data_IF_180490197150
#
_entry.id   IF_180490197150
#
_cell.length_a   1.000
_cell.length_b   1.000
_cell.length_c   1.000
_cell.angle_alpha   90.00
_cell.angle_beta   90.00
_cell.angle_gamma   90.00
#
_symmetry.space_group_name_H-M   'P 1'
#
loop_
_entity.id
_entity.type
_entity.pdbx_description
1 polymer ?
#
# COMPACT_ATOMS: atom_id res chain seq x y z
N UNK A 1 24.24 -24.40 -16.62
CA UNK A 1 23.16 -23.41 -16.61
C UNK A 1 22.62 -23.63 -15.50
N UNK A 2 22.80 -23.46 -13.89
CA UNK A 2 22.41 -23.08 -12.92
C UNK A 2 22.59 -21.58 -13.11
N UNK A 3 23.79 -20.84 -13.36
CA UNK A 3 24.03 -19.17 -13.01
C UNK A 3 23.35 -18.79 -14.18
N UNK A 4 22.71 -19.33 -15.58
CA UNK A 4 21.96 -18.36 -16.39
C UNK A 4 20.54 -17.85 -15.71
N UNK A 5 19.65 -19.03 -15.18
CA UNK A 5 18.86 -18.68 -14.64
C UNK A 5 18.61 -17.32 -13.34
N UNK A 6 19.68 -17.29 -12.46
CA UNK A 6 20.23 -16.68 -11.64
C UNK A 6 20.48 -15.15 -12.15
N UNK A 7 21.26 -15.13 -12.83
CA UNK A 7 21.77 -13.94 -13.73
C UNK A 7 20.45 -13.60 -14.13
N UNK A 8 19.75 -13.92 -15.38
CA UNK A 8 18.06 -13.84 -15.14
C UNK A 8 17.60 -12.62 -14.35
N UNK A 9 17.00 -13.79 -13.38
CA UNK A 9 16.68 -13.15 -11.79
C UNK A 9 17.09 -11.80 -11.26
N UNK A 10 18.33 -11.19 -11.22
CA UNK A 10 18.82 -10.62 -10.34
C UNK A 10 18.53 -9.12 -11.22
N UNK A 11 19.15 -9.68 -13.04
CA UNK A 11 18.78 -8.73 -14.04
C UNK A 11 16.97 -8.14 -13.79
N UNK A 12 15.91 -8.97 -13.80
CA UNK A 12 15.18 -8.86 -13.86
C UNK A 12 14.14 -7.85 -12.37
N UNK A 13 14.94 -8.37 -11.12
CA UNK A 13 14.96 -7.96 -9.90
C UNK A 13 15.38 -6.38 -9.86
N UNK A 14 16.76 -6.07 -10.30
CA UNK A 14 17.20 -4.53 -10.93
C UNK A 14 16.27 -4.17 -11.29
N UNK A 15 16.31 -4.33 -12.67
CA UNK A 15 14.80 -3.24 -13.26
C UNK A 15 13.87 -3.18 -12.36
N UNK A 16 13.28 -4.12 -12.19
CA UNK A 16 11.82 -4.03 -11.46
C UNK A 16 11.88 -2.73 -10.28
N UNK A 17 13.22 -2.61 -9.27
CA UNK A 17 13.51 -1.96 -8.89
C UNK A 17 13.69 -0.58 -8.69
N UNK A 18 14.05 -0.36 -10.12
CA UNK A 18 13.95 0.70 -10.97
C UNK A 18 12.82 1.50 -11.47
N UNK A 19 12.03 0.71 -11.34
CA UNK A 19 10.41 0.88 -11.56
C UNK A 19 9.55 1.82 -10.87
N UNK A 20 8.92 2.63 -11.76
CA UNK A 20 8.14 3.51 -10.18
C UNK A 20 6.81 3.42 -9.87
N UNK A 21 6.18 1.95 -10.35
CA UNK A 21 4.98 1.62 -10.43
C UNK A 21 4.74 1.00 -9.05
N UNK A 22 4.05 1.80 -8.22
CA UNK A 22 3.99 2.41 -6.72
C UNK A 22 2.46 0.72 -6.29
N UNK A 23 2.33 -0.18 -7.10
CA UNK A 23 1.14 -0.93 -6.66
C UNK A 23 1.97 -2.44 -6.82
N UNK A 24 3.29 -2.18 -7.08
CA UNK A 24 3.92 -3.88 -6.98
C UNK A 24 4.97 -3.52 -5.61
N UNK A 25 5.22 -4.26 -5.33
CA UNK A 25 6.45 -4.18 -4.46
C UNK A 25 6.99 -6.05 -4.22
N UNK A 26 8.63 -6.00 -4.50
CA UNK A 26 9.30 -7.50 -4.41
C UNK A 26 10.10 -7.61 -3.24
N UNK A 27 10.38 -8.64 -2.22
CA UNK A 27 11.08 -9.01 -1.29
C UNK A 27 11.85 -10.18 -2.23
N UNK A 28 13.39 -10.36 -1.58
CA UNK A 28 13.91 -11.75 -1.85
C UNK A 28 15.75 -11.89 -1.22
N UNK A 29 15.18 -12.92 -1.33
CA UNK A 29 16.08 -13.83 -0.04
C UNK A 29 17.45 -13.87 -0.59
N UNK A 30 18.61 -13.34 0.22
CA UNK A 30 19.68 -13.05 -0.75
C UNK A 30 20.32 -14.34 -0.57
N UNK A 31 19.89 -15.10 0.43
CA UNK A 31 20.32 -16.29 0.15
C UNK A 31 20.13 -17.24 -0.85
N UNK A 32 18.78 -17.16 -1.11
CA UNK A 32 17.91 -17.67 -2.18
C UNK A 32 17.36 -16.96 -3.05
N UNK A 33 17.75 -15.85 -4.05
CA UNK A 33 17.05 -15.41 -5.09
C UNK A 33 15.87 -15.89 -6.06
N UNK A 34 15.66 -17.48 -5.90
CA UNK A 34 14.96 -18.14 -6.54
C UNK A 34 13.25 -18.29 -6.17
N UNK A 35 13.70 -17.60 -4.70
CA UNK A 35 12.05 -17.26 -3.87
C UNK A 35 11.85 -15.91 -3.43
N UNK A 36 10.85 -15.89 -4.49
CA UNK A 36 10.81 -14.25 -4.32
C UNK A 36 9.22 -13.89 -3.63
N UNK A 37 8.87 -12.82 -2.30
CA UNK A 37 7.75 -12.89 -2.00
C UNK A 37 7.47 -11.05 -3.22
N UNK A 38 6.11 -11.01 -3.54
CA UNK A 38 5.80 -10.17 -3.90
C UNK A 38 4.51 -9.24 -3.50
N UNK A 39 4.49 -8.29 -3.01
CA UNK A 39 2.99 -7.53 -2.47
C UNK A 39 2.63 -6.40 -3.97
N UNK A 40 1.20 -6.51 -4.06
CA UNK A 40 -0.13 -6.37 -5.38
C UNK A 40 -0.60 -5.64 -4.34
N UNK A 41 -0.58 -4.67 -5.15
CA UNK A 41 -1.67 -3.27 -4.76
C UNK A 41 -3.01 -3.64 -5.50
N UNK A 42 -4.08 -4.04 -4.67
CA UNK A 42 -5.71 -4.07 -5.30
C UNK A 42 -5.53 -2.51 -6.32
N UNK A 43 -6.12 -2.69 -7.61
CA UNK A 43 -6.41 -1.46 -8.77
C UNK A 43 -7.37 -0.95 -8.18
N UNK A 44 -7.38 0.85 -7.84
CA UNK A 44 -8.67 1.44 -8.01
C UNK A 44 -9.48 0.93 -8.56
N UNK A 45 -10.89 1.56 -8.10
CA UNK A 45 -12.55 1.26 -8.67
C UNK A 45 -12.38 -0.18 -8.45
N UNK A 46 -12.01 -1.15 -7.99
CA UNK A 46 -12.22 -2.52 -7.98
C UNK A 46 -12.59 -2.79 -6.27
N UNK A 47 -13.12 -3.58 -6.67
CA UNK A 47 -13.63 -4.57 -5.13
C UNK A 47 -12.46 -4.86 -4.53
N UNK A 48 -10.84 -4.40 -5.27
CA UNK A 48 -9.72 -4.74 -4.00
C UNK A 48 -8.93 -3.86 -4.25
N UNK A 49 -9.54 -2.79 -3.89
CA UNK A 49 -9.05 -1.36 -4.30
C UNK A 49 -7.95 -1.05 -2.82
N UNK A 50 -6.67 -0.90 -2.99
CA UNK A 50 -5.80 -0.74 -2.10
C UNK A 50 -5.49 -1.65 -1.27
N UNK A 51 -6.20 -2.73 -1.49
CA UNK A 51 -5.44 -4.21 -0.22
C UNK A 51 -4.00 -4.86 -0.76
N UNK A 52 -3.56 -5.08 -0.19
CA UNK A 52 -2.18 -5.40 0.21
C UNK A 52 -2.07 -7.39 -0.13
N UNK A 53 -2.23 -7.72 -1.28
CA UNK A 53 -1.88 -9.13 -1.98
C UNK A 53 -0.70 -9.40 -1.72
N UNK A 54 -0.72 -10.80 -1.23
CA UNK A 54 0.69 -11.22 -0.85
C UNK A 54 0.81 -12.61 -1.56
N UNK A 55 2.30 -12.73 -2.59
CA UNK A 55 2.15 -14.01 -3.52
C UNK A 55 3.65 -13.96 -3.22
N UNK A 56 3.68 -15.76 -3.16
CA UNK A 56 5.46 -16.69 -3.00
C UNK A 56 5.52 -17.23 -4.37
N UNK A 57 6.56 -16.74 -4.98
CA UNK A 57 6.95 -16.92 -6.72
C UNK A 57 8.13 -17.38 -6.59
N UNK A 58 8.54 -18.52 -6.66
CA UNK A 58 9.47 -19.73 -6.69
C UNK A 58 9.92 -20.02 -8.42
N UNK A 59 11.22 -19.50 -8.43
CA UNK A 59 11.59 -19.73 -9.87
C UNK A 59 12.30 -21.40 -9.72
N UNK A 60 12.06 -21.70 -11.40
CA UNK A 60 12.93 -23.39 -11.61
C UNK A 60 14.25 -23.39 -11.64
N UNK A 61 15.12 -24.03 -11.94
CA UNK A 61 16.24 -24.37 -12.65
C UNK A 61 16.45 -24.00 -13.68
N UNK A 62 15.62 -24.20 -14.45
CA UNK A 62 15.43 -23.63 -16.06
C UNK A 62 14.26 -22.71 -16.17
N UNK A 63 14.43 -21.87 -15.31
CA UNK A 63 14.01 -20.45 -15.61
C UNK A 63 14.71 -19.58 -16.79
N UNK A 64 14.52 -19.01 -17.70
CA UNK A 64 13.48 -18.48 -17.90
C UNK A 64 12.39 -19.35 -19.07
N UNK A 65 12.91 -20.96 -19.24
CA UNK A 65 12.85 -21.94 -20.00
C UNK A 65 10.78 -21.83 -20.01
N UNK A 66 10.68 -22.53 -18.44
CA UNK A 66 9.71 -22.85 -18.03
C UNK A 66 9.02 -21.68 -16.92
N UNK A 67 7.83 -21.35 -17.21
CA UNK A 67 7.48 -20.24 -15.71
C UNK A 67 7.81 -20.53 -14.46
N UNK A 68 7.89 -19.07 -13.48
CA UNK A 68 8.00 -19.89 -11.85
C UNK A 68 6.42 -20.22 -11.82
N UNK A 69 6.62 -21.00 -10.50
CA UNK A 69 5.39 -21.52 -9.82
C UNK A 69 4.87 -19.92 -8.30
N UNK A 70 3.47 -19.81 -8.93
CA UNK A 70 3.08 -18.70 -8.09
C UNK A 70 2.01 -19.31 -6.99
N UNK A 71 2.40 -18.58 -5.62
CA UNK A 71 1.01 -18.84 -4.77
C UNK A 71 0.22 -17.47 -4.24
N UNK A 72 -0.62 -17.29 -4.40
CA UNK A 72 -1.31 -16.27 -3.43
C UNK A 72 -1.23 -17.00 -2.18
N UNK A 73 -0.61 -15.88 -0.88
CA UNK A 73 -0.62 -16.04 0.44
C UNK A 73 -1.56 -15.70 1.43
N UNK A 74 -2.41 -14.39 0.88
CA UNK A 74 -3.52 -13.90 1.58
C UNK A 74 -4.74 -14.86 1.34
N UNK A 75 -5.13 -15.81 1.88
CA UNK A 75 -6.02 -16.69 1.73
C UNK A 75 -7.04 -17.08 2.79
N UNK A 76 -6.58 -16.47 3.87
CA UNK A 76 -7.45 -17.04 5.28
C UNK A 76 -7.07 -18.35 5.84
N UNK A 77 -5.53 -18.89 5.79
CA UNK A 77 -5.40 -19.91 5.80
C UNK A 77 -6.54 -20.79 4.86
N UNK A 78 -6.46 -20.87 3.86
CA UNK A 78 -7.12 -21.64 2.96
C UNK A 78 -8.64 -21.47 2.68
N UNK A 79 -9.56 -20.46 3.52
CA UNK A 79 -10.82 -20.16 3.59
C UNK A 79 -11.12 -18.76 2.54
N UNK A 80 -10.22 -18.04 2.45
CA UNK A 80 -10.49 -16.70 1.18
C UNK A 80 -10.42 -16.96 -0.15
N UNK A 81 -11.53 -17.40 -0.94
CA UNK A 81 -11.44 -16.84 -2.32
C UNK A 81 -11.53 -15.97 -2.72
N UNK A 82 -10.10 -15.03 -3.04
CA UNK A 82 -10.28 -13.82 -3.64
C UNK A 82 -10.78 -13.27 -5.16
N UNK A 83 -10.83 -14.37 -5.71
CA UNK A 83 -11.08 -14.14 -7.26
C UNK A 83 -11.32 -15.55 -8.09
N UNK A 84 -11.90 -15.63 -9.21
CA UNK A 84 -12.07 -16.77 -9.46
C UNK A 84 -11.05 -17.47 -10.04
N UNK A 85 -9.96 -17.31 -10.71
CA UNK A 85 -8.48 -17.19 -10.57
C UNK A 85 -7.63 -16.58 -9.40
N UNK A 86 -8.19 -16.71 -8.35
CA UNK A 86 -6.84 -16.74 -7.19
C UNK A 86 -7.73 -17.73 -6.01
N UNK A 87 -7.25 -19.17 -6.08
CA UNK A 87 -7.87 -19.79 -5.13
C UNK A 87 -7.56 -19.57 -3.65
N UNK A 88 -8.91 -20.49 -2.63
CA UNK A 88 -8.05 -20.13 -1.77
C UNK A 88 -7.16 -21.11 -1.35
N UNK A 89 -7.09 -22.09 -1.72
CA UNK A 89 -5.62 -22.91 -1.85
C UNK A 89 -4.47 -22.05 -2.18
N UNK A 90 -4.64 -20.88 -2.66
CA UNK A 90 -3.79 -20.41 -2.77
C UNK A 90 -3.03 -20.15 -4.64
N UNK A 91 -3.71 -21.34 -5.26
CA UNK A 91 -3.49 -21.89 -6.34
C UNK A 91 -3.78 -20.25 -7.37
N UNK A 92 -2.92 -19.75 -8.39
CA UNK A 92 -3.44 -18.85 -9.31
C UNK A 92 -3.70 -19.60 -10.56
N UNK A 93 -4.42 -18.91 -11.61
CA UNK A 93 -4.90 -19.68 -13.12
C UNK A 93 -4.25 -18.32 -13.62
N UNK A 94 -3.79 -18.35 -14.45
CA UNK A 94 -3.26 -17.95 -15.31
C UNK A 94 -2.38 -18.38 -16.89
N UNK A 95 -3.21 -18.00 -17.92
CA UNK A 95 -2.45 -19.02 -18.96
C UNK A 95 -0.70 -18.65 -19.23
N UNK A 96 -0.16 -17.41 -18.70
CA UNK A 96 1.58 -17.30 -19.16
C UNK A 96 1.99 -17.98 -17.88
N UNK A 97 1.41 -18.91 -17.01
CA UNK A 97 2.11 -19.50 -15.67
C UNK A 97 1.26 -21.11 -16.23
N UNK A 98 0.58 -21.30 -17.51
CA UNK A 98 0.51 -22.98 -17.47
C UNK A 98 -0.62 -23.34 -16.90
N UNK A 99 -1.44 -22.34 -15.63
CA UNK A 99 -2.49 -23.00 -15.02
C UNK A 99 -3.59 -22.45 -15.41
N UNK A 100 -3.42 -22.20 -16.61
CA UNK A 100 -4.73 -21.75 -17.39
C UNK A 100 -5.02 -21.96 -18.77
N UNK A 101 -6.09 -22.13 -19.29
CA UNK A 101 -6.26 -22.61 -20.74
C UNK A 101 -5.79 -20.68 -21.81
N UNK A 102 -4.36 -20.62 -22.58
CA UNK A 102 -4.82 -18.99 -23.18
C UNK A 102 -4.23 -19.74 -24.63
N UNK A 103 -5.03 -18.64 -25.93
CA UNK A 103 -4.52 -18.86 -26.98
C UNK A 103 -3.42 -18.63 -27.51
N UNK A 104 -2.85 -18.84 -28.88
CA UNK A 104 -1.65 -19.64 -29.00
C UNK A 104 -0.88 -17.82 -29.11
N UNK A 105 0.14 -17.62 -28.43
CA UNK A 105 0.78 -16.46 -27.87
C UNK A 105 0.35 -15.85 -26.41
N UNK A 106 -0.35 -16.50 -26.06
CA UNK A 106 -1.02 -15.32 -24.51
C UNK A 106 -0.08 -17.01 -23.23
N UNK A 107 0.10 -17.93 -23.46
CA UNK A 107 1.03 -18.41 -22.94
C UNK A 107 2.72 -18.19 -22.72
N UNK A 108 3.25 -19.02 -21.63
CA UNK A 108 4.67 -18.94 -21.19
C UNK A 108 5.46 -18.91 -22.61
N UNK A 109 6.03 -17.82 -22.74
CA UNK A 109 7.51 -17.61 -23.59
C UNK A 109 8.67 -17.04 -21.86
N UNK A 110 9.87 -16.94 -22.81
CA UNK A 110 11.04 -16.67 -22.58
C UNK A 110 11.12 -15.22 -22.49
N UNK A 111 10.84 -14.62 -22.86
CA UNK A 111 10.29 -13.38 -23.78
C UNK A 111 9.81 -12.55 -22.04
N UNK A 112 8.66 -13.17 -21.22
CA UNK A 112 7.93 -12.71 -20.15
C UNK A 112 9.14 -12.90 -18.81
N UNK A 113 8.60 -12.32 -17.94
CA UNK A 113 9.23 -12.64 -16.49
C UNK A 113 8.57 -11.96 -15.49
N UNK A 114 9.41 -11.66 -14.43
CA UNK A 114 8.36 -11.45 -12.99
C UNK A 114 7.38 -9.56 -13.08
N UNK A 115 8.10 -8.92 -13.60
CA UNK A 115 7.01 -7.40 -13.86
C UNK A 115 5.81 -7.96 -14.77
N UNK A 116 6.15 -8.99 -15.74
CA UNK A 116 4.57 -9.59 -16.32
C UNK A 116 3.71 -9.88 -15.65
N UNK A 117 4.43 -11.67 -15.20
CA UNK A 117 3.79 -11.92 -14.20
C UNK A 117 3.07 -10.93 -12.99
N UNK A 118 3.53 -10.37 -12.04
CA UNK A 118 2.66 -9.47 -11.21
C UNK A 118 1.95 -8.72 -12.09
N UNK A 119 1.90 -7.88 -13.01
CA UNK A 119 0.90 -7.13 -14.24
C UNK A 119 -0.11 -8.23 -14.15
N UNK A 120 -0.01 -9.39 -14.62
CA UNK A 120 -0.95 -10.27 -15.14
C UNK A 120 -1.43 -10.87 -14.00
N UNK A 121 -0.92 -11.04 -12.84
CA UNK A 121 -2.04 -11.00 -11.93
C UNK A 121 -3.32 -10.33 -11.49
N UNK A 122 -2.18 -9.25 -11.24
CA UNK A 122 -3.13 -7.53 -11.16
C UNK A 122 -4.27 -7.63 -12.01
N UNK A 123 -4.24 -7.81 -13.13
CA UNK A 123 -5.28 -7.45 -13.94
C UNK A 123 -6.60 -8.63 -13.75
N UNK A 124 -6.32 -9.53 -13.12
CA UNK A 124 -7.50 -10.45 -12.41
C UNK A 124 -8.14 -10.13 -11.47
N UNK A 125 -7.75 -8.29 -10.62
CA UNK A 125 -8.21 -7.89 -9.96
C UNK A 125 -9.14 -7.02 -10.77
N UNK A 126 -10.30 -7.05 -11.38
CA UNK A 126 -11.18 -6.93 -12.38
C UNK A 126 -12.26 -5.90 -11.48
N UNK A 127 -13.15 -4.67 -11.74
CA UNK A 127 -13.94 -4.22 -11.04
C UNK A 127 -15.17 -5.20 -11.07
N UNK A 128 -15.71 -6.04 -11.92
CA UNK A 128 -16.53 -7.64 -11.82
C UNK A 128 -15.66 -8.91 -11.91
N UNK A 129 -15.03 -9.41 -10.77
CA UNK A 129 -14.61 -10.16 -10.69
C UNK A 129 -16.05 -11.55 -10.60
N UNK A 130 -16.57 -11.56 -10.72
CA UNK A 130 -17.79 -12.49 -11.07
C UNK A 130 -18.01 -12.75 -12.78
N UNK A 131 -17.41 -11.67 -13.32
CA UNK A 131 -17.31 -11.88 -14.55
C UNK A 131 -15.74 -13.40 -15.38
N UNK A 132 -15.03 -13.06 -13.90
CA UNK A 132 -13.73 -14.34 -14.56
C UNK A 132 -14.06 -15.66 -14.54
N UNK A 133 -15.16 -15.73 -13.53
CA UNK A 133 -15.70 -17.68 -13.33
C UNK A 133 -15.78 -18.27 -15.20
N UNK A 134 -15.48 -18.97 -15.70
CA UNK A 134 -16.34 -19.72 -16.87
C UNK A 134 -17.74 -20.11 -16.54
N UNK A 135 -18.17 -19.46 -17.93
CA UNK A 135 -19.26 -19.46 -18.26
C UNK A 135 -20.29 -18.27 -17.62
N UNK A 136 -19.63 -17.66 -17.12
CA UNK A 136 -20.17 -15.79 -16.63
C UNK A 136 -19.78 -14.81 -17.01
N UNK A 137 -18.37 -15.17 -18.54
CA UNK A 137 -18.21 -13.95 -18.97
C UNK A 137 -19.11 -13.17 -19.54
N UNK A 138 -20.32 -13.36 -20.09
CA UNK A 138 -21.39 -12.28 -20.39
C UNK A 138 -22.42 -12.33 -19.80
N UNK A 139 -22.86 -13.13 -18.57
CA UNK A 139 -23.84 -12.77 -18.05
C UNK A 139 -24.69 -11.48 -17.65
N UNK A 140 -25.61 -11.69 -17.91
CA UNK A 140 -26.47 -10.59 -17.96
C UNK A 140 -27.78 -10.16 -17.63
N UNK A 141 -28.19 -11.67 -16.77
CA UNK A 141 -29.74 -11.71 -16.27
C UNK A 141 -29.81 -11.11 -15.24
N UNK A 142 -31.10 -10.60 -14.50
CA UNK A 142 -31.23 -9.94 -13.49
C UNK A 142 -30.88 -10.30 -12.35
N UNK A 143 -30.69 -11.63 -12.19
CA UNK A 143 -30.21 -12.70 -11.33
C UNK A 143 -28.74 -12.36 -11.32
N UNK A 144 -28.00 -12.56 -12.28
CA UNK A 144 -26.48 -12.58 -12.25
C UNK A 144 -26.24 -10.69 -11.78
N UNK A 145 -26.71 -9.83 -12.52
CA UNK A 145 -26.78 -8.62 -11.89
C UNK A 145 -26.65 -8.50 -10.40
N UNK A 146 -27.52 -8.62 -9.81
CA UNK A 146 -27.78 -9.27 -8.22
C UNK A 146 -26.42 -10.17 -7.44
N UNK A 147 -26.32 -10.92 -8.23
CA UNK A 147 -24.50 -11.84 -7.63
C UNK A 147 -23.64 -11.12 -8.12
N UNK A 148 -23.49 -10.59 -8.99
CA UNK A 148 -22.44 -9.51 -9.11
C UNK A 148 -22.26 -8.78 -8.18
N UNK A 149 -22.91 -7.83 -7.80
CA UNK A 149 -23.17 -6.84 -7.04
C UNK A 149 -22.75 -7.48 -5.25
N UNK A 150 -23.44 -8.89 -5.32
CA UNK A 150 -23.28 -9.76 -3.58
C UNK A 150 -21.78 -10.26 -4.00
N UNK A 151 -21.46 -10.33 -4.77
CA UNK A 151 -20.13 -10.85 -5.29
C UNK A 151 -18.63 -9.74 -4.93
N UNK A 152 -19.13 -8.75 -5.73
CA UNK A 152 -18.45 -7.38 -5.28
C UNK A 152 -18.31 -7.01 -3.85
N UNK A 153 -19.47 -7.40 -3.64
CA UNK A 153 -19.75 -6.35 -1.70
C UNK A 153 -19.18 -7.51 -0.92
N UNK A 154 -18.86 -8.94 -1.31
CA UNK A 154 -18.18 -9.97 -0.62
C UNK A 154 -16.88 -9.54 -0.82
N UNK A 155 -16.19 -9.55 -1.61
CA UNK A 155 -14.89 -9.31 -2.10
C UNK A 155 -14.40 -8.13 -1.65
N UNK A 156 -14.83 -7.04 -1.70
CA UNK A 156 -15.15 -6.13 -0.89
C UNK A 156 -14.48 -5.86 0.92
N UNK A 157 -15.21 -6.54 1.43
CA UNK A 157 -15.28 -6.48 2.87
C UNK A 157 -14.19 -7.83 3.17
N UNK A 158 -13.75 -8.67 2.56
CA UNK A 158 -12.56 -9.16 2.93
C UNK A 158 -11.12 -8.62 2.24
N UNK A 159 -11.40 -7.94 1.13
CA UNK A 159 -9.96 -7.25 1.07
C UNK A 159 -10.18 -6.42 2.42
N UNK A 160 -10.60 -5.52 2.37
CA UNK A 160 -10.33 -4.38 3.98
C UNK A 160 -9.96 -5.32 5.02
N UNK A 161 -10.66 -6.59 5.61
CA UNK A 161 -10.29 -7.53 6.51
C UNK A 161 -8.94 -7.79 6.45
N UNK A 162 -8.66 -8.55 5.65
CA UNK A 162 -7.43 -9.99 4.88
C UNK A 162 -6.47 -9.34 4.72
N UNK A 163 -6.83 -8.02 3.81
CA UNK A 163 -5.99 -7.60 2.87
C UNK A 163 -5.10 -6.31 3.17
N UNK A 164 -6.22 -5.48 4.32
CA UNK A 164 -5.47 -4.39 4.73
C UNK A 164 -5.76 -4.47 6.56
N UNK A 165 -6.64 -4.74 7.21
CA UNK A 165 -6.35 -4.88 8.80
C UNK A 165 -6.08 -5.70 9.22
N UNK A 166 -5.78 -7.34 8.68
CA UNK A 166 -4.48 -8.48 9.65
C UNK A 166 -3.57 -8.07 9.28
N UNK A 167 -3.25 -7.95 8.29
CA UNK A 167 -1.52 -7.77 7.61
C UNK A 167 -1.31 -7.35 8.79
N UNK A 168 -2.18 -5.41 8.91
CA UNK A 168 -1.12 -4.00 9.53
C UNK A 168 -1.30 -4.93 11.27
N UNK A 169 -2.75 -5.09 11.79
CA UNK A 169 -2.39 -5.68 13.20
C UNK A 169 -1.06 -6.76 14.02
N UNK A 170 -1.11 -7.79 12.48
CA UNK A 170 0.02 -8.65 12.75
C UNK A 170 1.21 -7.70 13.05
N UNK A 171 1.35 -6.76 12.48
CA UNK A 171 2.96 -5.68 12.16
C UNK A 171 2.58 -5.04 13.09
N UNK A 172 1.50 -4.25 13.85
CA UNK A 172 1.65 -3.76 15.09
C UNK A 172 1.31 -4.64 16.50
N UNK A 173 1.47 -5.61 16.64
CA UNK A 173 0.99 -6.66 17.42
C UNK A 173 -0.05 -6.58 17.63
N UNK A 174 -1.14 -6.39 16.88
CA UNK A 174 -2.39 -5.81 17.62
C UNK A 174 -3.31 -7.47 17.71
N UNK A 175 -3.59 -8.10 18.79
CA UNK A 175 -4.74 -9.24 19.17
C UNK A 175 -6.02 -8.74 18.86
N UNK A 176 -6.71 -9.58 18.00
CA UNK A 176 -7.95 -9.08 17.96
C UNK A 176 -8.67 -9.57 19.58
N UNK A 177 -9.84 -9.19 19.53
CA UNK A 177 -10.37 -8.89 21.05
C UNK A 177 -11.56 -9.78 20.64
N UNK A 178 -11.79 -10.89 20.10
CA UNK A 178 -13.01 -11.78 19.78
C UNK A 178 -12.50 -13.18 19.62
N UNK A 179 -10.64 -13.58 20.50
CA UNK A 179 -10.14 -15.42 20.98
C UNK A 179 -10.26 -15.39 22.39
N UNK A 180 -11.30 -14.30 22.89
CA UNK A 180 -11.30 -14.67 24.65
C UNK A 180 -12.38 -15.97 25.02
N UNK A 181 -12.74 -16.64 23.74
CA UNK A 181 -14.16 -17.67 24.23
C UNK A 181 -13.60 -19.00 22.71
N UNK A 182 -12.49 -19.09 22.11
CA UNK A 182 -12.39 -20.34 20.90
C UNK A 182 -11.31 -21.23 22.21
N UNK A 183 -12.02 -21.66 23.36
CA UNK A 183 -11.38 -22.94 23.88
C UNK A 183 -10.79 -24.55 23.42
N UNK A 184 -10.33 -24.55 22.77
CA UNK A 184 -9.40 -26.16 23.10
C UNK A 184 -9.28 -27.01 22.10
N UNK A 185 -9.11 -26.66 20.76
CA UNK A 185 -9.04 -27.01 19.42
C UNK A 185 -7.80 -26.77 18.99
N UNK A 186 -7.22 -25.55 18.70
CA UNK A 186 -6.44 -24.33 18.40
C UNK A 186 -4.86 -24.95 18.61
N UNK A 187 -4.37 -25.88 19.78
CA UNK A 187 -3.18 -26.17 20.31
C UNK A 187 -2.33 -27.29 19.09
N UNK A 188 -3.38 -27.96 18.55
CA UNK A 188 -2.51 -28.48 17.28
C UNK A 188 -1.79 -28.21 16.31
N UNK A 189 -2.81 -27.20 16.09
CA UNK A 189 -2.79 -25.78 14.72
C UNK A 189 -1.30 -25.46 15.01
N UNK A 190 -1.43 -24.78 16.51
CA UNK A 190 -0.01 -23.80 16.76
C UNK A 190 1.21 -24.93 16.77
N UNK A 191 1.41 -26.21 16.75
CA UNK A 191 1.94 -27.09 17.19
C UNK A 191 3.24 -27.09 15.31
N UNK A 192 2.31 -27.15 14.76
CA UNK A 192 2.45 -27.17 13.42
C UNK A 192 2.92 -25.71 12.91
N UNK A 193 2.93 -24.51 13.45
CA UNK A 193 3.22 -23.40 13.19
C UNK A 193 4.47 -22.83 14.40
N UNK A 194 5.19 -23.49 14.78
CA UNK A 194 6.45 -23.03 15.51
C UNK A 194 7.31 -23.74 14.63
N UNK A 195 7.35 -24.66 14.01
CA UNK A 195 8.50 -24.67 12.67
C UNK A 195 8.80 -23.44 11.50
N UNK A 196 7.95 -22.79 11.03
CA UNK A 196 7.81 -21.47 10.70
C UNK A 196 7.81 -20.35 11.95
N UNK A 197 8.95 -20.06 12.28
CA UNK A 197 9.24 -18.81 12.78
C UNK A 197 9.10 -17.75 11.80
N UNK A 198 8.42 -16.46 12.42
CA UNK A 198 7.72 -15.74 11.41
C UNK A 198 9.02 -15.39 10.73
N UNK A 199 8.87 -15.07 9.55
CA UNK A 199 9.96 -14.49 8.64
C UNK A 199 9.51 -12.69 9.35
N UNK A 200 10.51 -12.39 9.07
CA UNK A 200 9.93 -10.58 9.32
C UNK A 200 9.54 -10.13 8.04
N UNK A 201 8.08 -9.73 8.77
CA UNK A 201 7.22 -9.05 7.14
C UNK A 201 7.49 -7.85 7.03
N UNK A 202 8.68 -8.33 5.90
CA UNK A 202 9.48 -7.46 4.67
C UNK A 202 8.37 -6.63 4.34
N UNK A 203 7.35 -6.46 4.19
CA UNK A 203 6.11 -5.30 3.65
C UNK A 203 5.59 -4.45 4.82
N UNK A 204 5.67 -4.71 5.91
CA UNK A 204 5.24 -3.71 7.27
C UNK A 204 5.50 -2.34 7.38
N UNK A 205 6.49 -1.79 7.05
CA UNK A 205 6.64 -0.48 7.01
C UNK A 205 6.05 0.39 5.62
N UNK A 206 6.43 -0.97 4.56
CA UNK A 206 5.37 -0.08 3.29
C UNK A 206 3.69 -0.30 3.34
N UNK A 207 2.83 -1.42 4.26
CA UNK A 207 2.14 -1.25 4.46
C UNK A 207 1.18 -0.25 5.37
N UNK A 208 2.18 0.09 6.31
CA UNK A 208 1.77 1.36 7.35
C UNK A 208 1.78 2.83 6.05
N UNK A 209 3.08 2.84 5.45
CA UNK A 209 2.67 3.49 5.00
C UNK A 209 2.11 4.15 4.17
N UNK A 210 1.65 3.24 2.88
CA UNK A 210 0.42 3.32 2.22
C UNK A 210 -1.28 3.10 2.68
N UNK A 211 -1.35 2.38 3.93
CA UNK A 211 -2.57 2.64 4.91
C UNK A 211 -2.69 3.82 5.27
N UNK A 212 -2.03 4.83 5.55
CA UNK A 212 -1.63 6.03 6.42
C UNK A 212 -2.40 7.26 4.80
N UNK A 213 -1.71 6.75 3.53
CA UNK A 213 -2.13 7.50 2.22
C UNK A 213 -3.28 7.00 2.18
N UNK A 214 -4.47 5.91 2.04
CA UNK A 214 -5.24 5.63 1.54
C UNK A 214 -6.55 5.29 2.75
N UNK A 215 -6.19 6.05 3.68
CA UNK A 215 -7.32 5.69 4.67
C UNK A 215 -8.26 6.50 4.98
N UNK A 216 -8.47 7.42 3.97
CA UNK A 216 -9.56 8.41 3.84
C UNK A 216 -10.61 7.16 2.67
N UNK A 217 -10.02 6.81 1.68
CA UNK A 217 -10.39 6.14 1.08
C UNK A 217 -10.95 4.82 1.17
N UNK A 218 -10.36 4.05 2.51
CA UNK A 218 -11.35 3.17 3.03
C UNK A 218 -12.18 3.42 4.28
N UNK A 219 -12.45 4.31 4.97
CA UNK A 219 -12.98 5.09 5.83
C UNK A 219 -14.11 5.07 4.71
N UNK A 220 -14.61 5.83 3.24
CA UNK A 220 -15.17 6.40 2.67
C UNK A 220 -16.03 4.69 1.97
N UNK A 221 -15.34 4.00 1.34
CA UNK A 221 -15.71 2.51 0.98
C UNK A 221 -16.67 1.78 2.18
N UNK A 222 -16.04 1.89 3.24
CA UNK A 222 -16.78 1.14 4.23
C UNK A 222 -18.04 2.40 4.53
N UNK A 223 -18.15 3.21 4.84
CA UNK A 223 -19.32 4.35 4.70
C UNK A 223 -20.25 4.17 3.77
N UNK A 224 -20.02 3.99 3.11
CA UNK A 224 -21.11 3.87 1.74
C UNK A 224 -21.56 2.09 1.91
N UNK A 225 -20.25 1.02 2.27
CA UNK A 225 -21.08 -0.20 2.31
C UNK A 225 -22.16 -0.51 3.54
N UNK A 226 -21.32 0.50 4.87
CA UNK A 226 -22.69 0.66 5.90
C UNK A 226 -23.89 0.71 5.61
N UNK A 227 -24.52 1.52 4.41
CA UNK A 227 -25.66 2.11 4.24
C UNK A 227 -26.31 0.84 3.40
N UNK A 228 -25.62 0.00 2.58
CA UNK A 228 -25.93 -1.28 2.00
C UNK A 228 -26.87 -2.27 2.86
N UNK A 229 -25.52 -2.41 3.61
CA UNK A 229 -25.25 -3.33 4.86
C UNK A 229 -25.00 -3.09 6.30
N UNK A 230 -26.24 -2.64 7.01
CA UNK A 230 -25.89 -1.75 8.52
C UNK A 230 -25.44 -2.71 9.31
N UNK A 231 -25.53 -3.94 9.47
CA UNK A 231 -25.26 -4.95 10.45
C UNK A 231 -24.41 -5.85 10.11
N UNK A 232 -24.58 -7.32 11.00
CA UNK A 232 -24.11 -8.42 10.80
C UNK A 232 -24.64 -9.05 9.92
N UNK A 233 -24.57 -9.22 8.62
CA UNK A 233 -25.12 -10.41 7.51
C UNK A 233 -24.48 -11.04 6.85
N UNK A 234 -24.89 -12.63 6.74
CA UNK A 234 -24.29 -13.75 6.15
C UNK A 234 -23.87 -13.19 4.52
N UNK A 235 -22.90 -13.57 4.28
CA UNK A 235 -22.20 -13.56 2.77
C UNK A 235 -23.17 -14.51 1.88
N UNK A 236 -23.99 -14.03 0.98
CA UNK A 236 -24.70 -14.69 0.02
C UNK A 236 -23.23 -15.63 -0.84
N UNK A 237 -24.08 -17.03 -1.05
CA UNK A 237 -23.48 -17.99 -2.00
C UNK A 237 -23.62 -17.92 -3.13
N UNK A 238 -22.65 -17.30 -4.02
CA UNK A 238 -22.50 -17.58 -5.78
C UNK A 238 -22.94 -18.63 -6.13
N UNK A 239 -23.20 -18.94 -7.41
CA UNK A 239 -24.12 -19.81 -7.83
C UNK A 239 -22.98 -21.03 -8.29
N UNK A 240 -21.51 -20.57 -8.36
CA UNK A 240 -20.68 -21.40 -8.60
C UNK A 240 -19.52 -21.81 -7.44
N UNK A 241 -20.07 -21.09 -6.85
CA UNK A 241 -19.46 -21.67 -4.80
C UNK A 241 -20.06 -22.91 -4.54
N UNK A 242 -19.10 -23.94 -4.93
CA UNK A 242 -18.88 -25.41 -4.70
C UNK A 242 -17.75 -26.22 -3.66
N UNK A 243 -18.10 -27.33 -2.83
CA UNK A 243 -17.08 -27.97 -2.72
C UNK A 243 -15.86 -27.62 -2.41
N UNK A 244 -15.42 -27.28 -1.08
CA UNK A 244 -14.14 -26.91 -0.56
C UNK A 244 -13.69 -25.21 -1.35
N UNK A 245 -14.36 -24.86 -2.24
CA UNK A 245 -14.30 -23.32 -3.07
C UNK A 245 -15.07 -22.29 -2.67
N UNK A 246 -15.85 -22.11 -1.35
CA UNK A 246 -16.72 -21.33 -0.58
C UNK A 246 -16.57 -19.91 -0.03
N UNK A 247 -16.40 -19.26 -0.35
CA UNK A 247 -16.17 -18.25 0.63
C UNK A 247 -17.36 -17.74 1.41
N UNK A 248 -17.30 -17.98 2.65
CA UNK A 248 -18.45 -18.54 3.86
C UNK A 248 -17.90 -16.96 5.20
N UNK A 249 -18.66 -16.46 5.21
CA UNK A 249 -18.46 -15.09 6.40
C UNK A 249 -19.54 -14.08 6.79
N UNK A 250 -19.43 -12.82 7.34
CA UNK A 250 -20.28 -12.35 7.68
C UNK A 250 -19.90 -10.93 7.58
N UNK A 251 -20.39 -9.97 6.80
CA UNK A 251 -20.45 -8.69 6.74
C UNK A 251 -20.39 -7.61 8.00
N UNK A 252 -19.39 -7.39 8.72
CA UNK A 252 -19.29 -6.83 9.73
C UNK A 252 -18.90 -5.36 9.42
N UNK A 253 -19.38 -4.28 9.19
CA UNK A 253 -18.28 -2.75 8.63
C UNK A 253 -18.01 -2.22 9.46
N UNK A 254 -18.85 -2.10 10.48
CA UNK A 254 -19.08 -1.45 11.99
C UNK A 254 -17.67 -1.74 12.93
N UNK A 255 -17.63 -3.13 12.54
CA UNK A 255 -15.95 -3.53 13.37
C UNK A 255 -15.15 -3.46 12.56
N UNK A 256 -14.55 -3.55 11.39
CA UNK A 256 -13.57 -2.86 10.47
C UNK A 256 -13.72 -1.82 10.66
N UNK A 257 -14.60 -0.74 10.84
CA UNK A 257 -14.19 1.01 11.03
C UNK A 257 -13.18 0.82 12.26
N UNK A 258 -13.51 0.48 13.17
CA UNK A 258 -13.47 0.27 14.68
C UNK A 258 -11.70 0.21 14.51
N UNK A 259 -11.65 -1.32 13.91
CA UNK A 259 -9.95 -2.06 13.89
C UNK A 259 -9.15 -0.91 12.92
N UNK A 260 -9.55 -0.23 11.69
CA UNK A 260 -8.85 0.60 10.94
C UNK A 260 -8.58 1.68 11.39
N UNK A 261 -9.55 2.60 12.82
CA UNK A 261 -9.40 3.49 13.61
C UNK A 261 -8.23 3.23 14.13
N UNK A 262 -7.93 2.15 15.16
CA UNK A 262 -6.96 1.58 16.02
C UNK A 262 -5.58 1.60 15.54
N UNK A 263 -5.88 0.42 14.04
CA UNK A 263 -4.35 0.68 13.58
C UNK A 263 -3.53 2.20 12.80
N UNK A 264 -4.48 2.93 12.54
CA UNK A 264 -4.04 4.72 12.41
C UNK A 264 -3.71 4.54 13.60
N UNK A 265 -4.30 5.23 14.39
CA UNK A 265 -3.73 5.28 16.12
C UNK A 265 -2.99 5.00 16.42
N UNK A 266 -2.28 3.22 16.42
CA UNK A 266 -1.09 3.05 16.53
C UNK A 266 0.03 3.17 15.53
N UNK A 267 0.07 3.37 14.25
CA UNK A 267 0.78 4.23 13.45
C UNK A 267 1.47 5.52 14.08
N UNK A 268 0.27 6.07 14.38
CA UNK A 268 0.45 7.84 14.58
C UNK A 268 1.63 7.92 15.96
N UNK A 269 1.22 7.11 17.03
CA UNK A 269 1.54 6.80 18.14
C UNK A 269 3.15 6.01 17.79
N UNK A 270 3.39 5.39 17.19
CA UNK A 270 4.48 4.22 17.09
C UNK A 270 5.32 5.74 16.17
N UNK A 271 4.83 6.30 15.34
CA UNK A 271 5.67 7.91 14.94
C UNK A 271 6.10 8.57 15.71
N UNK A 272 5.11 8.98 16.65
CA UNK A 272 5.65 9.89 18.07
C UNK A 272 6.73 9.18 18.95
N UNK A 273 6.32 8.01 18.90
CA UNK A 273 7.77 7.08 20.15
C UNK A 273 8.91 7.55 19.06
N UNK A 274 9.01 7.66 18.10
CA UNK A 274 10.58 7.42 17.79
C UNK A 274 11.09 8.70 18.01
N UNK A 275 10.45 10.12 18.43
CA UNK A 275 11.23 11.38 18.54
C UNK A 275 11.92 11.14 19.92
N UNK A 276 11.16 10.35 21.06
CA UNK A 276 11.76 9.76 22.20
C UNK A 276 12.66 8.87 22.09
N UNK A 277 12.76 7.64 21.49
CA UNK A 277 13.77 6.57 21.46
C UNK A 277 14.85 7.53 20.45
N UNK A 278 14.73 8.03 19.53
CA UNK A 278 15.55 9.25 18.95
C UNK A 278 16.67 9.65 20.20
N UNK A 279 15.98 10.67 20.97
CA UNK A 279 16.81 11.15 22.21
C UNK A 279 17.56 10.24 22.82
N UNK A 280 17.50 9.16 23.06
CA UNK A 280 18.48 8.35 23.41
C UNK A 280 19.36 7.56 22.45
N UNK A 281 19.13 7.23 21.95
CA UNK A 281 20.24 7.02 20.56
C UNK A 281 21.04 8.62 20.52
N UNK A 282 20.49 9.29 20.37
CA UNK A 282 21.59 10.52 20.36
C UNK A 282 22.67 10.67 21.79
N UNK A 283 21.68 10.64 22.68
CA UNK A 283 22.73 11.02 23.77
C UNK A 283 23.34 9.40 24.12
N UNK A 284 23.58 8.25 23.55
CA UNK A 284 24.36 7.03 23.52
C UNK A 284 24.99 7.54 22.51
N UNK A 285 24.82 8.15 21.41
CA UNK A 285 26.24 8.13 20.21
C UNK A 285 25.61 7.55 19.69
N UNK A 286 24.71 6.79 19.27
CA UNK A 286 24.69 6.21 18.57
C UNK A 286 24.94 6.03 16.75
N UNK A 287 25.48 5.41 16.03
CA UNK A 287 25.48 5.70 14.37
C UNK A 287 24.29 6.26 13.80
N UNK A 288 23.56 5.68 13.80
CA UNK A 288 22.15 6.64 13.21
C UNK A 288 22.09 8.05 13.54
N UNK A 289 22.22 8.18 15.11
CA UNK A 289 21.82 9.74 15.36
C UNK A 289 22.82 10.78 14.75
N UNK A 290 23.94 10.06 14.68
CA UNK A 290 25.00 11.05 13.93
C UNK A 290 25.28 10.88 12.98
N UNK A 291 24.66 9.60 11.94
CA UNK A 291 24.50 10.03 10.53
C UNK A 291 23.38 11.19 10.42
N UNK A 292 22.11 10.62 10.59
CA UNK A 292 20.72 11.90 10.56
C UNK A 292 21.49 12.98 10.67
N UNK A 293 21.97 13.37 11.81
CA UNK A 293 22.68 14.84 12.06
C UNK A 293 23.00 15.46 11.36
N UNK A 294 24.59 14.31 10.52
CA UNK A 294 25.54 15.09 9.30
C UNK A 294 24.61 15.14 8.27
N UNK A 295 23.75 14.07 7.65
CA UNK A 295 22.80 14.33 6.57
C UNK A 295 22.51 15.86 7.22
N UNK A 296 21.57 15.97 7.90
CA UNK A 296 21.22 17.14 8.11
C UNK A 296 21.97 17.83 8.00
N UNK A 297 23.09 18.25 8.44
CA UNK A 297 24.27 19.83 8.11
C UNK A 297 24.58 19.86 7.00
N UNK A 298 24.81 19.12 5.72
CA UNK A 298 24.93 18.71 5.19
C UNK A 298 23.82 18.67 3.95
N UNK A 299 22.49 18.72 3.99
CA UNK A 299 21.55 19.32 3.23
C UNK A 299 20.86 21.23 3.56
N UNK A 300 21.14 21.14 4.80
CA UNK A 300 21.65 22.62 5.61
C UNK A 300 22.07 23.80 4.73
N UNK A 301 23.48 22.91 4.40
CA UNK A 301 24.40 23.92 4.21
C UNK A 301 24.38 23.83 2.52
N UNK A 302 23.66 22.84 2.15
CA UNK A 302 23.74 22.57 0.63
C UNK A 302 22.13 23.45 0.29
N UNK A 303 21.39 23.85 1.03
CA UNK A 303 20.63 24.90 0.76
C UNK A 303 20.79 26.55 0.76
N UNK A 304 21.19 26.25 1.92
CA UNK A 304 22.15 27.66 2.03
C UNK A 304 23.15 28.33 0.70
N UNK A 305 23.95 27.31 0.25
CA UNK A 305 24.94 27.21 -0.78
C UNK A 305 24.28 27.94 -2.19
N UNK A 306 23.06 26.85 -2.35
CA UNK A 306 21.93 26.98 -3.80
C UNK A 306 21.40 28.53 -3.47
N UNK A 307 21.55 29.21 -2.33
CA UNK A 307 20.79 30.20 -1.46
C UNK A 307 18.84 30.19 -2.16
N UNK A 308 18.99 28.76 -2.05
CA UNK A 308 17.18 28.62 -2.49
C UNK A 308 16.30 29.01 -0.71
N UNK A 309 16.01 30.36 -0.95
CA UNK A 309 15.02 30.51 0.08
C UNK A 309 13.47 30.19 0.32
N UNK A 310 13.34 29.24 -0.52
CA UNK A 310 11.90 28.71 -0.76
C UNK A 310 11.85 27.29 0.18
N UNK A 311 13.08 26.80 1.34
CA UNK A 311 12.87 25.93 1.85
C UNK A 311 13.42 26.37 2.80
N UNK A 312 13.21 26.02 4.15
CA UNK A 312 13.82 26.34 5.52
C UNK A 312 13.85 24.83 6.70
N UNK A 313 14.79 24.09 6.65
CA UNK A 313 15.30 22.86 7.58
C UNK A 313 15.58 23.17 9.09
N UNK A 314 14.80 22.35 9.76
CA UNK A 314 15.50 22.74 11.65
C UNK A 314 14.95 21.21 11.79
N UNK A 315 15.98 21.22 12.88
CA UNK A 315 15.64 20.29 14.10
C UNK A 315 14.34 20.70 14.96
N UNK A 316 13.95 19.79 15.66
CA UNK A 316 13.06 20.02 16.75
C UNK A 316 13.90 19.76 18.26
N UNK A 317 13.68 20.69 18.49
CA UNK A 317 14.32 20.46 20.08
C UNK A 317 15.79 20.20 20.10
N UNK A 318 16.41 20.40 18.71
CA UNK A 318 17.74 20.11 18.69
C UNK A 318 17.47 18.29 18.19
N UNK A 319 16.51 17.49 18.18
CA UNK A 319 15.98 15.95 18.24
C UNK A 319 16.80 15.54 16.32
N UNK A 320 17.82 14.45 16.07
CA UNK A 320 18.13 14.57 14.83
C UNK A 320 16.87 13.15 14.20
N UNK A 321 15.90 13.11 14.92
CA UNK A 321 14.78 12.32 14.50
C UNK A 321 13.26 12.66 14.00
N UNK A 322 13.78 14.20 14.57
CA UNK A 322 12.26 15.11 14.17
C UNK A 322 12.53 16.06 13.43
N UNK A 323 12.52 16.43 12.09
CA UNK A 323 12.89 17.24 11.40
C UNK A 323 11.70 18.44 10.92
N UNK A 324 11.62 19.74 11.17
CA UNK A 324 10.54 20.34 10.42
C UNK A 324 11.61 21.27 9.15
N UNK A 325 10.33 21.19 8.06
CA UNK A 325 10.93 21.38 6.70
C UNK A 325 9.38 22.73 6.68
N UNK A 326 9.87 23.59 6.75
CA UNK A 326 9.26 25.08 6.03
C UNK A 326 9.33 25.33 4.65
N UNK A 327 8.04 24.74 4.17
CA UNK A 327 8.22 25.35 2.64
C UNK A 327 7.59 26.54 2.11
N UNK A 328 8.19 28.05 1.49
CA UNK A 328 7.87 29.06 1.02
C UNK A 328 7.26 28.86 -0.14
N UNK A 329 5.99 29.25 -0.44
CA UNK A 329 5.34 29.13 -2.14
C UNK A 329 6.08 29.70 -3.03
N UNK A 330 6.13 29.24 -4.01
CA UNK A 330 6.70 30.20 -5.13
C UNK A 330 5.96 31.25 -5.58
N UNK A 331 6.59 31.75 -5.89
CA UNK A 331 6.12 33.58 -6.92
C UNK A 331 5.39 33.05 -7.80
N UNK A 332 3.93 33.09 -8.86
CA UNK A 332 3.61 32.66 -10.21
C UNK A 332 3.11 31.50 -10.16
N UNK A 333 2.87 30.52 -8.69
CA UNK A 333 2.62 29.43 -8.82
C UNK A 333 1.42 28.97 -8.00
N UNK A 334 0.70 27.75 -7.78
CA UNK A 334 -0.47 27.87 -7.09
C UNK A 334 -0.23 28.20 -5.41
N UNK A 335 0.53 27.62 -5.07
CA UNK A 335 0.87 27.96 -3.66
C UNK A 335 1.91 29.42 -3.16
N UNK A 336 1.61 30.37 -4.42
CA UNK A 336 2.41 31.54 -3.92
C UNK A 336 2.09 32.73 -2.37
N UNK A 337 2.55 33.03 -1.70
CA UNK A 337 2.60 33.80 -0.36
C UNK A 337 2.62 32.56 0.66
N UNK A 338 1.70 31.22 0.38
CA UNK A 338 1.86 30.00 1.29
C UNK A 338 2.93 29.56 2.15
N UNK A 339 2.97 29.39 3.29
CA UNK A 339 4.02 28.86 4.66
C UNK A 339 3.83 27.87 4.83
N UNK A 340 4.39 26.66 4.18
CA UNK A 340 3.84 25.28 4.78
C UNK A 340 4.70 24.45 5.33
N UNK A 341 4.40 24.43 6.60
CA UNK A 341 5.49 23.67 7.98
C UNK A 341 5.02 22.00 7.94
N UNK A 342 5.77 21.05 7.43
CA UNK A 342 5.62 20.18 7.60
C UNK A 342 6.86 19.39 8.48
N UNK A 343 6.37 18.19 9.53
CA UNK A 343 7.23 17.97 10.48
C UNK A 343 7.45 15.93 9.64
N UNK A 344 8.86 16.03 9.91
CA UNK A 344 8.89 14.72 9.07
C UNK A 344 9.30 13.79 10.52
N UNK A 345 9.04 12.45 10.84
CA UNK A 345 9.30 11.93 11.89
C UNK A 345 10.36 10.97 11.36
N UNK A 346 11.43 10.74 11.85
CA UNK A 346 12.42 9.14 11.48
C UNK A 346 12.57 8.52 12.82
N UNK A 347 12.65 7.16 11.60
CA UNK A 347 12.48 6.21 12.74
C UNK A 347 14.32 5.85 12.83
N UNK A 348 14.53 5.52 14.39
CA UNK A 348 15.63 5.07 14.59
C UNK A 348 16.64 3.68 14.04
N UNK A 349 15.20 2.65 13.41
CA UNK A 349 15.46 1.82 12.25
C UNK A 349 15.48 2.32 10.71
N UNK A 350 15.70 3.35 10.51
CA UNK A 350 16.00 4.38 8.97
C UNK A 350 17.37 3.75 8.81
N UNK A 351 17.42 3.18 7.51
CA UNK A 351 16.40 3.40 6.08
C UNK A 351 15.46 2.37 5.88
N UNK A 352 15.80 1.09 6.93
CA UNK A 352 14.41 0.08 6.52
C UNK A 352 12.97 0.49 7.08
N UNK A 353 13.06 1.46 7.86
CA UNK A 353 11.43 2.06 8.25
C UNK A 353 11.77 3.32 7.46
N UNK A 354 10.92 3.87 6.65
CA UNK A 354 10.81 5.39 6.24
C UNK A 354 10.15 6.21 6.83
N UNK A 355 10.47 7.84 6.83
CA UNK A 355 10.27 8.73 7.23
C UNK A 355 8.77 9.21 7.56
N UNK A 356 8.04 9.39 8.42
CA UNK A 356 6.51 9.85 8.52
C UNK A 356 6.14 11.68 8.25
N UNK A 357 5.63 11.67 7.26
CA UNK A 357 5.74 12.95 6.80
C UNK A 357 3.75 13.40 6.73
N UNK A 358 4.30 14.40 7.81
CA UNK A 358 2.83 15.15 8.49
C UNK A 358 2.73 16.33 8.63
N UNK A 359 1.86 16.97 7.43
CA UNK A 359 1.41 18.47 7.63
C UNK A 359 0.87 19.01 8.30
N UNK A 360 1.84 20.02 8.84
CA UNK A 360 1.35 20.68 10.24
C UNK A 360 0.56 22.00 9.79
N UNK A 361 0.62 22.59 9.41
CA UNK A 361 -0.55 23.32 8.21
C UNK A 361 -1.57 22.48 8.07
N UNK A 362 -3.20 23.32 8.32
CA UNK A 362 -4.08 22.63 7.23
C UNK A 362 -3.82 22.57 5.57
N UNK A 363 -3.90 21.54 4.52
CA UNK A 363 -3.55 22.06 3.37
C UNK A 363 -4.32 21.02 2.13
N UNK A 364 -5.37 21.39 1.97
CA UNK A 364 -6.00 21.44 0.43
C UNK A 364 -5.92 20.85 -0.16
N UNK A 365 -4.84 19.68 -0.89
CA UNK A 365 -4.33 19.10 -1.61
C UNK A 365 -4.61 17.80 -2.03
N UNK A 366 -4.12 16.88 -3.36
CA UNK A 366 -4.75 15.62 -3.66
C UNK A 366 -3.73 15.26 -3.54
N UNK A 367 -2.59 15.44 -3.22
CA UNK A 367 -1.12 14.67 -2.41
C UNK A 367 -1.43 14.74 -0.68
N UNK A 368 -2.36 15.41 -0.21
CA UNK A 368 -2.24 15.77 1.03
C UNK A 368 -3.60 14.78 1.87
N UNK A 369 -3.44 13.55 2.44
CA UNK A 369 -4.47 13.12 2.99
C UNK A 369 -5.45 13.39 3.78
N UNK A 370 -6.98 13.55 4.03
CA UNK A 370 -7.51 14.22 5.13
C UNK A 370 -7.24 14.20 6.71
N UNK A 371 -5.91 13.45 7.21
CA UNK A 371 -5.12 13.68 8.54
C UNK A 371 -3.94 13.85 8.01
N UNK A 372 -3.54 14.87 6.99
CA UNK A 372 -2.59 15.62 6.87
C UNK A 372 -1.04 14.73 6.79
N UNK A 373 -1.45 13.20 6.03
CA UNK A 373 -0.46 12.57 5.72
C UNK A 373 -0.06 12.66 4.20
N UNK A 374 1.68 13.44 3.81
CA UNK A 374 1.93 13.95 2.80
C UNK A 374 2.29 12.74 1.75
N UNK A 375 1.52 12.43 0.54
CA UNK A 375 2.13 11.35 -0.37
C UNK A 375 3.57 11.71 -1.41
N UNK A 376 4.35 11.20 -1.24
CA UNK A 376 5.10 11.90 -1.92
C UNK A 376 6.36 10.43 -1.96
N UNK A 377 7.18 10.19 -2.78
CA UNK A 377 7.82 9.52 -3.54
C UNK A 377 9.20 9.80 -3.80
N UNK A 378 10.63 9.13 -2.96
CA UNK A 378 11.68 9.50 -3.06
C UNK A 378 12.30 9.17 -4.22
N UNK A 379 13.43 9.76 -4.68
CA UNK A 379 13.99 9.12 -5.79
C UNK A 379 15.18 8.41 -5.11
N UNK A 380 15.67 8.42 -3.62
CA UNK A 380 16.39 7.00 -2.84
C UNK A 380 15.67 7.07 -2.04
N UNK A 381 15.26 6.16 -1.25
CA UNK A 381 14.38 5.90 -0.03
C UNK A 381 15.77 5.47 1.06
N UNK A 382 17.06 5.91 0.92
CA UNK A 382 18.38 5.70 2.06
C UNK A 382 18.48 6.95 2.35
N UNK A 383 18.47 8.22 2.12
CA UNK A 383 18.96 9.52 2.02
C UNK A 383 17.80 10.37 2.77
N UNK A 384 17.41 11.33 3.21
CA UNK A 384 17.35 12.29 3.73
C UNK A 384 16.81 13.36 2.79
N UNK A 385 17.90 13.70 1.96
CA UNK A 385 17.57 14.39 0.82
C UNK A 385 16.89 14.46 -0.04
N UNK A 386 17.03 13.08 -0.92
CA UNK A 386 15.56 12.11 -1.47
C UNK A 386 14.43 12.77 -1.28
N UNK A 387 14.26 12.38 0.06
CA UNK A 387 12.96 12.97 0.28
C UNK A 387 12.46 14.41 0.70
N UNK A 388 13.46 15.35 1.43
CA UNK A 388 13.04 16.26 1.12
C UNK A 388 12.88 16.72 -0.60
N UNK A 389 13.32 16.86 -1.49
CA UNK A 389 13.41 16.64 -2.61
C UNK A 389 12.45 16.05 -3.50
N UNK A 390 11.90 14.94 -3.05
CA UNK A 390 10.36 14.45 -3.52
C UNK A 390 9.63 14.73 -2.63
N UNK A 391 9.26 15.03 -1.39
CA UNK A 391 8.42 16.21 -0.47
C UNK A 391 7.86 17.68 -1.71
N UNK A 392 8.99 18.59 -1.51
CA UNK A 392 9.33 19.67 -2.38
C UNK A 392 8.18 19.12 -3.81
N UNK A 393 8.71 18.44 -4.42
CA UNK A 393 8.20 17.73 -6.14
C UNK A 393 7.14 17.85 -5.52
N UNK A 394 6.40 16.98 -4.62
CA UNK A 394 5.19 16.39 -4.37
C UNK A 394 4.39 17.49 -4.16
N UNK A 395 4.58 18.82 -3.56
CA UNK A 395 3.67 19.85 -3.81
C UNK A 395 3.70 20.99 -4.90
N UNK A 396 4.89 21.01 -5.27
CA UNK A 396 5.37 21.77 -6.71
C UNK A 396 4.56 20.93 -8.09
N UNK A 397 3.90 20.20 -8.01
CA UNK A 397 3.28 19.14 -8.83
C UNK A 397 1.90 19.78 -9.50
N UNK A 398 1.89 20.90 -10.41
CA UNK A 398 0.99 20.99 -10.78
C UNK A 398 -0.39 20.34 -11.86
N UNK A 399 0.48 19.60 -12.77
CA UNK A 399 -0.22 19.07 -13.85
C UNK A 399 0.30 17.80 -13.33
N UNK A 400 -0.08 16.94 -12.35
CA UNK A 400 0.41 15.52 -12.70
C UNK A 400 -0.26 14.99 -13.23
N UNK A 401 0.25 13.78 -14.45
CA UNK A 401 -0.51 12.55 -14.74
C UNK A 401 -1.30 11.98 -13.53
N UNK A 402 -2.49 11.26 -14.71
CA UNK A 402 -4.18 10.85 -13.58
C UNK A 402 -3.06 9.42 -13.49
N UNK A 403 -2.77 9.87 -11.44
CA UNK A 403 -2.42 8.48 -10.74
C UNK A 403 -4.06 8.38 -9.61
N UNK A 404 -4.50 7.63 -9.80
CA UNK A 404 -5.45 7.39 -8.06
C UNK A 404 -4.57 6.84 -7.21
N UNK A 405 -3.29 6.18 -7.42
CA UNK A 405 -2.18 5.86 -6.49
C UNK A 405 -1.78 6.74 -5.42
N UNK A 406 -1.82 8.14 -6.39
CA UNK A 406 -1.24 9.16 -5.67
C UNK A 406 -2.02 10.13 -4.98
N UNK A 407 -2.96 10.22 -5.42
CA UNK A 407 -4.28 11.10 -4.61
C UNK A 407 -5.06 10.46 -4.03
N UNK A 408 -4.57 10.95 -2.40
CA UNK A 408 -4.76 10.46 -1.10
C UNK A 408 -6.08 11.60 -0.52
N UNK A 409 -6.53 12.14 -1.64
CA UNK A 409 -7.42 13.01 -0.96
C UNK A 409 -8.58 12.42 -1.71
N UNK A 410 -9.45 11.82 -1.33
CA UNK A 410 -10.52 11.60 -2.75
C UNK A 410 -11.37 12.65 -2.49
N UNK A 411 -11.67 13.50 -1.93
CA UNK A 411 -12.61 14.92 -2.52
C UNK A 411 -11.94 15.70 -3.53
N UNK A 412 -10.70 15.94 -2.66
CA UNK A 412 -9.95 16.78 -3.85
C UNK A 412 -9.42 16.19 -5.06
N UNK A 413 -9.16 14.85 -5.15
CA UNK A 413 -9.11 13.84 -6.27
C UNK A 413 -10.15 14.10 -6.76
N UNK A 414 -11.66 13.81 -6.84
CA UNK A 414 -13.17 13.95 -7.31
C UNK A 414 -13.03 15.52 -8.24
N UNK A 415 -12.48 16.46 -7.45
CA UNK A 415 -12.63 17.79 -8.14
C UNK A 415 -11.47 18.60 -8.82
N UNK A 416 -10.54 18.16 -8.82
CA UNK A 416 -9.20 18.16 -9.82
C UNK A 416 -9.09 16.93 -10.42
N UNK A 417 -9.86 16.24 -10.88
CA UNK A 417 -9.62 15.14 -12.39
C UNK A 417 -11.63 15.23 -12.57
N UNK A 418 -12.10 16.12 -12.13
CA UNK A 418 -13.67 16.40 -12.67
C UNK A 418 -13.83 17.33 -13.61
N UNK A 419 -15.19 18.29 -13.80
CA UNK A 419 -15.52 19.25 -15.04
C UNK A 419 -14.48 20.19 -14.56
N UNK A 420 -14.60 21.13 -15.69
CA UNK A 420 -13.90 22.20 -15.55
C UNK A 420 -14.58 23.19 -14.26
N UNK A 421 -15.88 22.73 -13.91
CA UNK A 421 -16.23 23.79 -12.80
C UNK A 421 -16.05 23.53 -11.37
N UNK A 422 -15.63 22.15 -11.32
CA UNK A 422 -14.62 21.24 -10.30
C UNK A 422 -13.52 21.67 -9.92
N UNK A 423 -13.09 21.73 -11.29
CA UNK A 423 -11.64 22.01 -11.21
C UNK A 423 -11.45 23.79 -10.31
N UNK A 424 -12.29 24.72 -10.60
CA UNK A 424 -12.45 26.10 -10.22
C UNK A 424 -12.62 25.91 -8.58
N UNK A 425 -13.82 24.87 -8.06
CA UNK A 425 -13.89 24.48 -7.19
C UNK A 425 -12.39 24.40 -6.03
N UNK A 426 -12.03 23.12 -6.82
CA UNK A 426 -11.13 22.65 -6.35
C UNK A 426 -9.56 24.37 -6.12
N UNK A 427 -9.53 24.73 -7.39
CA UNK A 427 -8.48 25.74 -6.91
C UNK A 427 -8.80 27.14 -5.72
N UNK A 428 -10.25 26.99 -5.92
CA UNK A 428 -10.71 28.30 -4.72
C UNK A 428 -10.43 27.67 -3.29
N UNK A 429 -10.47 26.11 -3.13
CA UNK A 429 -10.62 25.68 -1.89
C UNK A 429 -8.88 26.01 -1.94
N UNK A 430 -8.16 25.23 -2.44
CA UNK A 430 -6.43 25.33 -2.29
C UNK A 430 -5.92 26.42 -2.09
N UNK A 431 -6.27 27.75 -3.02
CA UNK A 431 -5.97 29.10 -2.45
C UNK A 431 -6.18 29.18 -0.99
N UNK A 432 -7.68 28.81 -0.30
CA UNK A 432 -8.07 29.31 0.83
C UNK A 432 -7.11 28.73 1.89
N UNK A 433 -6.84 27.21 1.54
CA UNK A 433 -6.13 26.25 2.67
C UNK A 433 -4.66 27.24 2.53
N UNK A 434 -4.29 27.76 1.25
CA UNK A 434 -2.63 28.61 1.19
C UNK A 434 -2.63 29.59 1.54
N UNK A 435 -4.33 30.57 1.97
CA UNK A 435 -4.19 31.89 2.77
C UNK A 435 -4.09 31.33 4.15
N UNK A 436 -4.90 30.46 4.47
CA UNK A 436 -4.83 30.55 6.12
C UNK A 436 -3.51 30.03 6.20
N UNK A 437 -2.34 29.36 5.72
CA UNK A 437 -0.75 29.32 6.40
C UNK A 437 -0.81 30.22 6.91
N UNK A 438 -0.48 31.62 6.77
CA UNK A 438 -0.60 32.60 7.19
C UNK A 438 -0.94 33.06 8.63
N UNK A 439 -1.98 32.32 8.90
CA UNK A 439 -2.80 32.46 10.09
C UNK A 439 -2.11 31.72 11.27
#
# INVERSE_FOLDING_TARGET
MSNQAILRITREIRQFQQGTDLSLAVHYNESDIRNVQALILGPPDTPYQFGFFEFSIKFGRDYPTNPPNVRALTTNCGRTRFNPNIYATGKVCLSILGTWRGESGEQWSSAQGLESILISIQSLMSSNPYENEPGYEGANSEDDKKNMEQYIAKIRHETLRLAVIEPLEAALGIIPTNDANTSLSDNEERQLLEEDKPCADHFADLRKRRFMWYFGSYLQSIDAAMLEHPGKHKFKRMPFEGGGNAMEGHFDYKELKQRLVAIKDMIVEESLGWAAEGLVAKEQEWGIAVSLQRQFEQIVESIKSQKNFTIDLNLVDDNPFLWRLTYFGRPMTHLDGGVFEIDLRLSPRFPEEQPRVFMRTIFYHVRVSEIGVLCYIPRRSEEMRYHIEGIVAALEEEHPPYDPRTTVNPEASRLFWGTPDDRKRYNRALRRSVERTLD
#
